data_IF_326705562551
#
_entry.id   IF_326705562551
#
_cell.length_a   1.000
_cell.length_b   1.000
_cell.length_c   1.000
_cell.angle_alpha   90.00
_cell.angle_beta   90.00
_cell.angle_gamma   90.00
#
_symmetry.space_group_name_H-M   'P 1'
#
loop_
_entity.id
_entity.type
_entity.pdbx_description
1 polymer ?
#
# COMPACT_ATOMS: atom_id res chain seq x y z
N UNK A 1 4.49 2.03 -13.63
CA UNK A 1 4.09 2.70 -12.10
C UNK A 1 3.67 4.01 -11.88
N UNK A 2 4.35 5.10 -13.17
CA UNK A 2 3.52 6.39 -13.25
C UNK A 2 2.98 7.07 -13.54
N UNK A 3 2.20 6.18 -14.56
CA UNK A 3 1.17 6.09 -15.04
C UNK A 3 -0.26 5.98 -14.31
N UNK A 4 0.27 4.71 -13.30
CA UNK A 4 -0.99 4.82 -12.54
C UNK A 4 -1.42 6.08 -11.66
N UNK A 5 0.05 6.18 -11.05
CA UNK A 5 -0.29 7.76 -9.92
C UNK A 5 -0.79 8.82 -10.35
N UNK A 6 -0.76 8.95 -12.07
CA UNK A 6 -1.40 10.02 -12.38
C UNK A 6 -2.39 10.29 -12.77
N UNK A 7 -2.86 8.84 -13.41
CA UNK A 7 -4.29 8.69 -13.57
C UNK A 7 -5.34 8.86 -12.31
N UNK A 8 -4.74 8.00 -11.31
CA UNK A 8 -5.45 8.07 -9.97
C UNK A 8 -5.83 9.99 -9.52
N UNK A 9 -4.27 10.55 -9.60
CA UNK A 9 -4.24 11.86 -9.16
C UNK A 9 -5.33 12.51 -10.26
N UNK A 10 -5.51 12.11 -11.32
CA UNK A 10 -6.42 13.09 -12.46
C UNK A 10 -7.56 12.98 -12.32
N UNK A 11 -7.86 11.39 -11.87
CA UNK A 11 -8.95 10.98 -11.65
C UNK A 11 -9.83 11.64 -9.79
N UNK A 12 -9.06 11.95 -9.11
CA UNK A 12 -9.13 12.47 -7.67
C UNK A 12 -9.34 13.85 -8.30
N UNK A 13 -8.86 14.60 -8.17
CA UNK A 13 -8.48 15.83 -8.82
C UNK A 13 -10.55 16.06 -9.58
N UNK A 14 -10.47 15.31 -10.88
CA UNK A 14 -11.78 15.80 -11.55
C UNK A 14 -13.09 15.30 -10.41
N UNK A 15 -12.76 14.33 -10.02
CA UNK A 15 -13.86 13.88 -8.95
C UNK A 15 -14.40 15.17 -8.22
N UNK A 16 -13.23 15.40 -7.42
CA UNK A 16 -13.67 16.98 -6.48
C UNK A 16 -14.02 18.14 -7.39
N UNK A 17 -13.56 18.44 -8.54
CA UNK A 17 -14.29 19.38 -9.35
C UNK A 17 -15.68 19.50 -9.44
N UNK A 18 -16.21 17.86 -9.72
CA UNK A 18 -17.14 17.23 -9.70
C UNK A 18 -18.16 18.14 -9.08
N UNK A 19 -17.54 17.08 -7.93
CA UNK A 19 -18.31 17.30 -6.48
C UNK A 19 -18.41 19.28 -6.36
N UNK A 20 -17.63 20.01 -6.40
CA UNK A 20 -17.75 21.74 -6.22
C UNK A 20 -18.62 22.13 -7.30
N UNK A 21 -18.47 21.66 -8.72
CA UNK A 21 -19.57 22.32 -9.39
C UNK A 21 -21.14 21.75 -9.17
N UNK A 22 -21.28 20.41 -8.53
CA UNK A 22 -22.78 19.60 -7.90
C UNK A 22 -23.00 20.30 -7.00
N UNK A 23 -22.09 20.45 -6.06
CA UNK A 23 -22.52 21.35 -4.83
C UNK A 23 -23.03 22.98 -5.38
N UNK A 24 -22.02 23.64 -6.01
CA UNK A 24 -22.59 24.38 -6.54
C UNK A 24 -23.73 24.96 -6.99
N UNK A 25 -24.32 23.96 -8.18
CA UNK A 25 -25.22 23.68 -8.98
C UNK A 25 -26.86 23.68 -7.63
N UNK A 26 -26.37 22.70 -6.50
CA UNK A 26 -27.41 22.59 -5.42
C UNK A 26 -27.87 23.97 -5.37
N UNK A 27 -26.64 24.52 -4.61
CA UNK A 27 -27.06 25.83 -4.11
C UNK A 27 -27.60 26.86 -4.33
N UNK A 28 -27.00 27.22 -5.92
CA UNK A 28 -28.16 27.91 -6.86
C UNK A 28 -29.81 27.47 -7.19
N UNK A 29 -29.77 26.52 -7.08
CA UNK A 29 -31.37 26.21 -7.12
C UNK A 29 -31.99 26.45 -5.87
N UNK A 30 -31.71 26.82 -4.73
CA UNK A 30 -32.11 27.02 -3.34
C UNK A 30 -32.02 28.40 -2.97
N UNK A 31 -31.79 29.64 -4.14
CA UNK A 31 -32.06 31.20 -3.87
C UNK A 31 -33.52 31.74 -4.39
N UNK A 32 -34.78 30.97 -4.98
CA UNK A 32 -35.45 31.37 -5.46
C UNK A 32 -36.41 31.11 -4.33
N UNK A 33 -37.08 31.91 -3.51
CA UNK A 33 -38.52 32.00 -3.03
C UNK A 33 -39.39 32.62 -4.32
N UNK A 34 -40.00 31.92 -5.46
CA UNK A 34 -40.33 31.82 -6.45
C UNK A 34 -41.81 32.05 -6.00
N UNK A 35 -42.60 32.83 -5.20
CA UNK A 35 -44.33 33.04 -5.16
C UNK A 35 -44.50 33.51 -7.02
N UNK A 36 -45.13 32.26 -7.36
CA UNK A 36 -45.96 32.15 -8.35
C UNK A 36 -47.48 32.15 -8.05
N UNK A 37 -47.89 33.42 -8.51
CA UNK A 37 -49.41 33.57 -8.10
C UNK A 37 -50.08 33.55 -9.39
N UNK A 38 -50.77 32.69 -9.54
CA UNK A 38 -51.93 31.98 -10.65
C UNK A 38 -53.46 31.97 -10.13
N UNK A 39 -53.71 33.26 -10.55
CA UNK A 39 -55.41 33.09 -10.58
C UNK A 39 -56.24 33.55 -8.97
N UNK A 40 -55.48 34.47 -8.11
CA UNK A 40 -55.51 34.71 -6.68
C UNK A 40 -55.55 33.53 -5.91
N UNK A 41 -54.90 32.07 -6.21
CA UNK A 41 -54.61 31.61 -5.67
C UNK A 41 -53.13 31.30 -5.72
N UNK A 42 -53.06 31.18 -4.04
CA UNK A 42 -51.27 31.38 -3.52
C UNK A 42 -51.07 29.55 -3.63
N UNK A 43 -50.49 29.58 -5.03
CA UNK A 43 -50.09 27.98 -4.76
C UNK A 43 -48.27 28.16 -4.53
N UNK A 44 -47.99 27.68 -2.97
CA UNK A 44 -47.21 27.43 -2.39
C UNK A 44 -46.46 26.40 -3.13
N UNK A 45 -45.80 26.52 -3.62
CA UNK A 45 -44.91 25.05 -4.33
C UNK A 45 -43.58 25.11 -2.76
N UNK A 46 -43.72 25.69 -2.11
CA UNK A 46 -42.85 25.37 -0.64
C UNK A 46 -43.86 24.52 0.58
N UNK A 47 -45.03 23.76 0.49
CA UNK A 47 -45.85 23.57 1.21
C UNK A 47 -45.61 21.82 1.61
N UNK A 48 -44.70 21.70 2.64
CA UNK A 48 -44.91 20.38 3.12
C UNK A 48 -44.81 18.90 2.73
N UNK A 49 -43.60 18.76 2.17
CA UNK A 49 -43.10 17.98 1.85
C UNK A 49 -42.11 17.02 0.67
N UNK A 50 -42.50 17.18 -0.29
CA UNK A 50 -41.75 16.87 -1.71
C UNK A 50 -40.22 18.14 -1.69
N UNK A 51 -40.14 19.03 -1.30
CA UNK A 51 -38.94 19.74 -1.61
C UNK A 51 -38.37 19.60 -0.21
N UNK A 52 -38.65 19.23 0.68
CA UNK A 52 -38.11 18.21 1.81
C UNK A 52 -37.77 17.02 1.70
N UNK A 53 -38.39 16.20 0.92
CA UNK A 53 -37.86 14.75 0.83
C UNK A 53 -37.13 14.62 -0.29
N UNK A 54 -37.43 15.17 -1.36
CA UNK A 54 -36.67 15.22 -2.59
C UNK A 54 -34.97 15.51 -2.19
N UNK A 55 -35.11 16.96 -0.90
CA UNK A 55 -33.31 17.33 -1.07
C UNK A 55 -32.77 16.36 0.59
N UNK A 56 -33.63 15.88 1.48
CA UNK A 56 -33.36 14.53 2.11
C UNK A 56 -32.76 13.49 0.98
N UNK A 57 -33.63 12.81 0.03
CA UNK A 57 -32.92 11.71 -0.82
C UNK A 57 -31.50 12.23 -1.16
N UNK A 58 -31.97 13.19 -2.37
CA UNK A 58 -30.67 13.94 -3.12
C UNK A 58 -29.45 13.81 -2.16
N UNK A 59 -30.16 14.80 -0.86
CA UNK A 59 -28.51 14.83 0.12
C UNK A 59 -28.25 13.08 0.64
N UNK A 60 -28.84 12.52 1.10
CA UNK A 60 -28.69 11.03 1.22
C UNK A 60 -27.71 10.35 -0.21
N UNK A 61 -28.34 10.29 -1.81
CA UNK A 61 -27.55 9.80 -2.64
C UNK A 61 -25.97 10.30 -2.76
N UNK A 62 -26.36 11.82 -2.16
CA UNK A 62 -24.94 12.46 -2.66
C UNK A 62 -23.96 12.18 -1.22
N UNK A 63 -24.41 12.34 0.04
CA UNK A 63 -23.68 11.48 1.06
C UNK A 63 -23.81 10.19 0.89
N UNK A 64 -24.30 9.74 0.28
CA UNK A 64 -24.03 7.86 0.08
C UNK A 64 -22.61 7.75 -0.74
N UNK A 65 -22.85 8.34 -1.97
CA UNK A 65 -21.56 8.04 -2.98
C UNK A 65 -20.31 8.88 -2.30
N UNK A 66 -20.19 10.09 -1.75
CA UNK A 66 -19.08 10.67 -1.10
C UNK A 66 -18.72 9.33 0.08
N UNK A 67 -19.40 8.68 0.98
CA UNK A 67 -19.12 7.83 1.91
C UNK A 67 -18.52 7.06 1.12
N UNK A 68 -18.95 6.08 0.08
CA UNK A 68 -18.53 4.83 -0.76
C UNK A 68 -17.36 5.13 -1.87
N UNK A 69 -17.31 6.23 -2.16
CA UNK A 69 -16.29 6.86 -3.33
C UNK A 69 -14.87 7.42 -2.55
N UNK A 70 -15.35 8.70 -2.24
CA UNK A 70 -14.74 9.90 -1.88
C UNK A 70 -13.38 9.22 -0.86
N UNK A 71 -14.57 8.82 0.34
CA UNK A 71 -13.69 8.60 1.37
C UNK A 71 -12.84 7.07 1.71
N UNK A 72 -13.39 6.24 0.87
CA UNK A 72 -11.85 5.16 0.58
C UNK A 72 -10.72 6.05 -0.35
N UNK A 73 -11.13 6.58 -1.13
CA UNK A 73 -10.04 7.32 -1.81
C UNK A 73 -8.96 8.01 -1.18
N UNK A 74 -9.70 9.03 0.14
CA UNK A 74 -9.15 9.98 1.18
C UNK A 74 -8.27 9.04 1.71
N UNK A 75 -9.13 7.78 2.48
CA UNK A 75 -8.23 7.10 3.45
C UNK A 75 -7.06 6.14 2.62
N UNK A 76 -6.99 5.77 0.95
CA UNK A 76 -5.82 5.17 0.68
C UNK A 76 -4.94 6.10 0.22
N UNK A 77 -5.26 7.49 -0.10
CA UNK A 77 -4.05 8.74 -0.53
C UNK A 77 -3.61 9.03 0.54
N UNK A 78 -4.58 9.64 1.64
CA UNK A 78 -3.98 9.69 2.68
C UNK A 78 -3.82 8.86 3.93
N UNK A 79 -3.77 7.60 4.02
CA UNK A 79 -3.17 6.96 5.07
C UNK A 79 -2.13 6.11 4.66
N UNK A 80 -3.16 5.20 3.40
CA UNK A 80 -2.08 4.08 3.11
C UNK A 80 -1.01 4.52 1.93
N UNK A 81 -0.97 5.64 1.38
CA UNK A 81 0.44 6.53 0.63
C UNK A 81 1.64 5.98 1.90
N UNK A 82 1.59 7.33 2.58
CA UNK A 82 2.91 7.47 3.61
C UNK A 82 3.10 5.78 4.62
N UNK A 83 2.10 5.48 4.66
CA UNK A 83 2.26 3.98 5.23
C UNK A 83 3.52 3.44 4.16
N UNK A 84 2.72 3.21 3.30
CA UNK A 84 3.58 2.30 2.19
C UNK A 84 4.60 2.81 1.67
N UNK A 85 5.45 4.59 1.95
CA UNK A 85 6.49 5.16 1.58
C UNK A 85 7.27 4.62 3.18
N UNK A 86 6.58 4.73 4.35
CA UNK A 86 7.66 4.70 5.66
C UNK A 86 7.94 2.69 5.44
N UNK A 87 6.70 1.77 4.68
CA UNK A 87 7.43 0.51 4.66
C UNK A 87 7.97 0.14 3.61
N UNK A 88 7.99 1.05 2.34
CA UNK A 88 8.73 0.60 1.40
C UNK A 88 10.44 1.20 1.97
N UNK A 89 10.39 2.53 2.46
CA UNK A 89 11.72 3.02 2.71
C UNK A 89 12.41 1.72 4.15
N UNK A 90 11.47 1.15 4.78
CA UNK A 90 12.22 0.03 5.53
C UNK A 90 12.76 -1.11 5.28
N UNK A 91 12.16 -1.62 3.80
CA UNK A 91 12.23 -2.82 3.36
C UNK A 91 13.44 -2.54 2.78
N UNK A 92 13.56 -1.39 2.08
CA UNK A 92 15.23 -0.78 1.27
C UNK A 92 16.07 -0.97 2.58
N UNK A 93 15.84 -0.19 3.59
CA UNK A 93 16.59 -0.34 4.62
C UNK A 93 17.02 -1.63 4.87
N UNK A 94 16.07 -2.28 5.16
CA UNK A 94 16.44 -4.16 5.66
C UNK A 94 16.98 -5.08 4.48
N UNK A 95 16.58 -4.63 3.39
CA UNK A 95 17.21 -5.06 1.82
C UNK A 95 18.66 -4.91 1.54
N UNK A 96 18.98 -3.46 1.94
CA UNK A 96 20.32 -2.69 2.15
C UNK A 96 21.45 -3.64 2.87
N UNK A 97 20.74 -3.88 3.86
CA UNK A 97 21.59 -4.56 5.36
C UNK A 97 21.63 -6.03 4.98
N UNK A 98 21.02 -6.79 4.56
CA UNK A 98 20.86 -8.23 4.47
C UNK A 98 21.84 -8.20 2.77
N UNK A 99 21.47 -7.65 1.98
CA UNK A 99 22.45 -7.66 0.31
C UNK A 99 24.21 -7.25 1.30
N UNK A 100 24.55 -5.95 1.86
CA UNK A 100 25.82 -5.61 2.45
C UNK A 100 26.16 -6.70 3.29
N UNK A 101 25.71 -7.31 4.28
CA UNK A 101 26.00 -8.39 4.96
C UNK A 101 25.98 -9.66 4.18
N UNK A 102 25.26 -10.16 2.96
CA UNK A 102 24.99 -11.20 2.17
C UNK A 102 26.73 -11.02 1.47
N UNK A 103 27.27 -9.98 0.91
CA UNK A 103 28.12 -9.59 -0.01
C UNK A 103 29.44 -9.47 0.87
N UNK A 104 29.83 -9.03 2.28
CA UNK A 104 30.60 -9.49 2.78
C UNK A 104 30.85 -10.97 3.79
N UNK A 105 30.00 -11.44 3.55
CA UNK A 105 29.55 -12.59 4.49
C UNK A 105 29.68 -13.57 3.43
N UNK A 106 29.58 -13.85 2.23
CA UNK A 106 30.00 -14.81 1.26
C UNK A 106 31.59 -15.08 0.99
N UNK A 107 32.39 -14.16 0.87
CA UNK A 107 33.24 -14.15 0.60
C UNK A 107 34.36 -14.97 2.27
N UNK A 108 33.55 -14.54 3.49
CA UNK A 108 33.74 -15.43 4.70
C UNK A 108 33.72 -16.71 4.49
N UNK A 109 31.95 -16.44 4.32
CA UNK A 109 31.40 -18.21 4.55
C UNK A 109 32.67 -19.45 3.46
N UNK A 110 32.91 -18.62 2.17
CA UNK A 110 33.49 -19.61 1.33
C UNK A 110 34.95 -19.76 2.18
N UNK A 111 35.37 -18.78 2.69
CA UNK A 111 36.32 -19.30 3.84
C UNK A 111 36.80 -20.24 4.61
N UNK A 112 35.78 -19.75 5.25
CA UNK A 112 35.25 -21.04 6.13
C UNK A 112 35.04 -22.27 6.02
N UNK A 113 34.14 -22.46 5.02
CA UNK A 113 34.05 -23.41 4.16
C UNK A 113 35.20 -24.46 3.51
N UNK A 114 35.99 -23.93 2.83
CA UNK A 114 37.32 -23.66 2.37
C UNK A 114 38.05 -24.42 3.54
N UNK A 115 38.23 -23.78 4.74
CA UNK A 115 39.05 -24.18 5.57
C UNK A 115 38.40 -25.43 6.64
N UNK A 116 36.80 -25.82 6.74
CA UNK A 116 36.75 -26.55 6.87
C UNK A 116 36.84 -27.83 5.95
N UNK A 117 36.61 -27.93 4.86
CA UNK A 117 36.95 -28.96 3.83
C UNK A 117 38.25 -29.40 3.94
N UNK A 118 39.51 -28.29 3.74
CA UNK A 118 40.92 -28.59 4.45
C UNK A 118 41.22 -29.65 5.23
N UNK A 119 40.60 -29.11 6.43
CA UNK A 119 40.76 -29.33 7.85
C UNK A 119 40.04 -31.17 7.77
N UNK A 120 39.33 -31.39 7.22
CA UNK A 120 38.47 -32.84 7.01
C UNK A 120 39.06 -33.80 6.15
N UNK A 121 39.61 -33.59 5.34
CA UNK A 121 40.48 -33.83 4.69
C UNK A 121 41.89 -34.14 4.77
N UNK A 122 42.42 -33.24 5.68
CA UNK A 122 43.61 -33.64 6.34
C UNK A 122 43.61 -34.63 7.52
N UNK A 123 42.38 -34.27 8.32
CA UNK A 123 42.05 -35.10 9.09
C UNK A 123 41.84 -36.66 8.97
N UNK A 124 41.25 -37.44 7.86
CA UNK A 124 40.87 -38.15 7.00
C UNK A 124 42.50 -39.33 6.79
N UNK A 125 43.01 -37.95 5.71
CA UNK A 125 44.56 -38.52 5.53
C UNK A 125 45.62 -39.35 6.50
N UNK A 126 45.28 -38.39 7.87
CA UNK A 126 46.27 -38.66 8.87
C UNK A 126 45.65 -40.28 9.40
N UNK A 127 44.24 -40.14 9.91
CA UNK A 127 43.91 -40.94 10.18
C UNK A 127 44.61 -42.67 9.13
N UNK A 128 44.44 -42.69 8.04
CA UNK A 128 44.69 -43.80 7.64
C UNK A 128 46.46 -44.15 7.59
N UNK A 129 47.16 -42.92 7.81
CA UNK A 129 48.25 -43.24 8.00
C UNK A 129 48.97 -44.11 9.25
N UNK A 130 48.00 -43.03 9.99
CA UNK A 130 48.24 -44.29 11.53
C UNK A 130 47.50 -45.66 11.48
N UNK A 131 46.28 -45.48 11.01
CA UNK A 131 46.05 -47.00 11.12
C UNK A 131 47.17 -47.92 10.16
N UNK A 132 47.44 -47.66 8.72
CA UNK A 132 48.92 -48.38 8.47
C UNK A 132 50.14 -48.53 9.22
N UNK A 133 50.64 -47.33 10.03
CA UNK A 133 51.32 -47.69 11.06
C UNK A 133 51.41 -48.69 12.04
N UNK A 134 49.70 -48.70 12.41
CA UNK A 134 49.85 -49.46 13.49
C UNK A 134 49.63 -51.20 12.93
N UNK A 135 49.05 -51.27 11.83
CA UNK A 135 48.93 -52.43 11.34
C UNK A 135 50.27 -52.89 10.83
N UNK A 136 51.70 -52.22 10.38
CA UNK A 136 52.84 -52.42 10.27
C UNK A 136 53.86 -53.08 11.81
N UNK A 137 53.18 -52.57 12.10
CA UNK A 137 54.01 -52.20 13.77
C UNK A 137 53.38 -54.13 14.68
N UNK A 138 51.77 -54.37 14.28
CA UNK A 138 51.68 -55.47 14.27
C UNK A 138 51.79 -56.88 13.66
N UNK A 139 51.98 -56.35 12.75
CA UNK A 139 53.26 -57.42 11.76
C UNK A 139 55.14 -57.53 11.91
N UNK A 140 55.37 -56.88 12.86
CA UNK A 140 56.44 -57.10 13.34
C UNK A 140 56.77 -57.11 15.18
N UNK A 141 56.17 -57.60 15.83
CA UNK A 141 55.71 -58.38 16.83
C UNK A 141 55.38 -59.90 16.62
#
# INVERSE_FOLDING_TARGET
MKTLFKILFIGTALMVLAAMFGGFALLHHHGSDMHIVVNDEELFLGGNGLGDWLGASIGLFVASAVCVVVLPLVLLLGVALPLLLVLGVMGVVIASLLGVGALLGSPLILLGLLVFIVLRNRSRANAHVSAQAQSARSTAA
#
